data_IF_281556443742
#
_entry.id   IF_281556443742
#
_cell.length_a   1.000
_cell.length_b   1.000
_cell.length_c   1.000
_cell.angle_alpha   90.00
_cell.angle_beta   90.00
_cell.angle_gamma   90.00
#
_symmetry.space_group_name_H-M   'P 1'
#
loop_
_entity.id
_entity.type
_entity.pdbx_description
1 polymer ?
#
# COMPACT_ATOMS: atom_id res chain seq x y z
N UNK A 1 -9.93 8.13 5.60
CA UNK A 1 -8.96 7.01 5.69
C UNK A 1 -8.68 7.29 4.35
N UNK A 2 -7.58 7.05 3.80
CA UNK A 2 -6.88 6.49 2.61
C UNK A 2 -7.49 4.91 1.99
N UNK A 3 -7.21 5.30 0.96
CA UNK A 3 -7.97 3.94 -0.31
C UNK A 3 -6.89 3.25 -0.17
N UNK A 4 -6.35 1.69 -0.89
CA UNK A 4 -5.90 0.97 -0.92
C UNK A 4 -6.41 0.06 -2.36
N UNK A 5 -6.07 -0.44 -3.34
CA UNK A 5 -6.55 -1.10 -4.16
C UNK A 5 -5.06 -1.65 -5.14
N UNK A 6 -5.13 -3.02 -5.27
CA UNK A 6 -4.02 -4.33 -5.85
C UNK A 6 -4.68 -5.14 -7.00
N UNK A 7 -4.26 -5.03 -8.18
CA UNK A 7 -4.47 -6.54 -8.51
C UNK A 7 -3.15 -7.03 -9.09
N UNK A 8 -3.28 -8.71 -8.95
CA UNK A 8 -2.02 -9.68 -9.26
C UNK A 8 -2.83 -10.54 -10.59
N UNK A 9 -1.89 -10.22 -11.62
CA UNK A 9 -2.12 -11.69 -12.38
C UNK A 9 -1.25 -12.75 -12.13
N UNK A 10 -2.13 -13.71 -12.03
CA UNK A 10 -1.78 -15.04 -11.50
C UNK A 10 -1.21 -15.96 -12.87
N UNK A 11 -1.75 -15.62 -13.55
CA UNK A 11 -1.71 -16.31 -15.26
C UNK A 11 -0.97 -15.19 -16.29
N UNK A 12 -0.04 -14.24 -15.90
CA UNK A 12 0.57 -13.20 -16.82
C UNK A 12 -0.45 -12.92 -18.35
N UNK A 13 -1.12 -12.91 -18.34
CA UNK A 13 -2.23 -12.83 -19.61
C UNK A 13 -2.29 -11.08 -19.33
N UNK A 14 -2.27 -10.73 -21.20
CA UNK A 14 -2.38 -9.44 -21.85
C UNK A 14 -2.85 -9.07 -21.54
N UNK A 15 -3.84 -8.83 -20.28
CA UNK A 15 -5.15 -7.83 -20.10
C UNK A 15 -4.93 -6.65 -19.40
N UNK A 16 -5.12 -5.46 -20.11
CA UNK A 16 -4.66 -4.20 -19.18
C UNK A 16 -5.02 -4.00 -18.03
N UNK A 17 -4.52 -4.12 -16.82
CA UNK A 17 -5.18 -4.00 -15.61
C UNK A 17 -4.56 -2.86 -15.11
N UNK A 18 -4.32 -2.05 -15.89
CA UNK A 18 -3.67 -0.38 -15.10
C UNK A 18 -5.58 0.23 -15.36
N UNK A 19 -6.39 -0.28 -16.63
CA UNK A 19 -7.60 0.61 -16.24
C UNK A 19 -8.44 0.10 -15.56
N UNK A 20 -8.24 -1.34 -14.82
CA UNK A 20 -9.08 -2.02 -14.34
C UNK A 20 -8.88 -1.22 -12.95
N UNK A 21 -7.66 -1.51 -12.46
CA UNK A 21 -7.56 -0.60 -11.47
C UNK A 21 -7.69 1.15 -11.21
N UNK A 22 -7.21 1.51 -12.49
CA UNK A 22 -8.15 3.35 -12.44
C UNK A 22 -9.59 3.15 -12.09
N UNK A 23 -10.41 2.06 -12.12
CA UNK A 23 -11.93 2.05 -12.29
C UNK A 23 -12.11 1.80 -11.42
N UNK A 24 -11.30 0.89 -10.54
CA UNK A 24 -11.49 0.43 -8.92
C UNK A 24 -11.24 1.57 -8.08
N UNK A 25 -10.04 2.80 -8.27
CA UNK A 25 -10.10 3.83 -7.91
C UNK A 25 -10.68 4.81 -7.77
N UNK A 26 -11.34 5.14 -9.09
CA UNK A 26 -12.25 5.72 -9.09
C UNK A 26 -13.84 5.38 -8.44
N UNK A 27 -14.30 4.47 -7.82
CA UNK A 27 -15.29 4.18 -7.23
C UNK A 27 -14.79 4.09 -5.65
N UNK A 28 -13.77 4.31 -5.02
CA UNK A 28 -13.43 4.03 -4.16
C UNK A 28 -12.80 5.10 -4.02
N UNK A 29 -12.62 6.50 -4.21
CA UNK A 29 -11.99 8.04 -4.58
C UNK A 29 -12.32 9.10 -3.37
N UNK A 30 -13.53 8.94 -2.83
CA UNK A 30 -14.31 9.19 -1.49
C UNK A 30 -13.35 9.02 -0.59
N UNK A 31 -12.49 7.70 -0.34
CA UNK A 31 -11.43 7.95 0.97
C UNK A 31 -10.11 8.60 1.08
N UNK A 32 -10.09 9.02 -0.32
CA UNK A 32 -8.48 9.67 -0.65
C UNK A 32 -8.56 10.62 -1.26
N UNK A 33 -9.56 11.85 -1.31
CA UNK A 33 -9.05 12.95 -2.05
C UNK A 33 -8.17 13.54 -2.99
N UNK A 34 -7.00 13.88 -1.92
CA UNK A 34 -6.26 14.95 -2.04
C UNK A 34 -5.25 14.20 -2.72
N UNK A 35 -4.59 13.01 -3.04
CA UNK A 35 -3.48 12.48 -4.25
C UNK A 35 -4.12 11.13 -4.36
N UNK A 36 -3.81 10.19 -5.94
CA UNK A 36 -4.31 9.15 -5.96
C UNK A 36 -2.87 8.68 -6.94
N UNK A 37 -2.21 7.49 -6.54
CA UNK A 37 -0.77 7.17 -7.00
C UNK A 37 -1.27 6.02 -7.44
N UNK A 38 -0.32 5.21 -8.41
CA UNK A 38 -0.79 4.12 -9.15
C UNK A 38 0.97 3.81 -9.28
N UNK A 39 1.39 2.69 -9.22
CA UNK A 39 2.56 1.45 -9.43
C UNK A 39 1.70 -0.11 -10.45
N UNK A 40 2.57 0.32 -11.50
CA UNK A 40 3.02 -1.52 -12.33
C UNK A 40 4.11 -1.88 -12.49
N UNK A 41 4.20 -2.86 -12.03
CA UNK A 41 5.33 -3.52 -12.22
C UNK A 41 5.15 -4.92 -12.44
N UNK A 42 5.48 -6.11 -13.61
CA UNK A 42 5.43 -7.22 -14.33
C UNK A 42 3.92 -7.15 -14.05
N UNK A 43 3.44 -8.85 -13.16
CA UNK A 43 1.98 -8.83 -12.63
C UNK A 43 1.18 -7.93 -11.82
N UNK A 44 1.87 -7.38 -11.21
CA UNK A 44 1.22 -6.41 -10.24
C UNK A 44 1.11 -5.12 -10.44
N UNK A 45 -0.47 -4.83 -10.24
CA UNK A 45 -1.01 -2.91 -10.34
C UNK A 45 -1.60 -2.83 -9.02
N UNK A 46 -0.77 -1.13 -8.47
CA UNK A 46 -1.09 -0.90 -6.86
C UNK A 46 -1.47 0.22 -6.83
N UNK A 47 -1.99 0.65 -6.54
CA UNK A 47 -2.82 2.41 -6.33
C UNK A 47 -2.98 2.56 -4.67
N UNK A 48 -3.15 3.57 -4.53
CA UNK A 48 -3.36 4.54 -3.09
C UNK A 48 -3.85 5.72 -3.09
N UNK A 49 -5.34 5.71 -2.39
CA UNK A 49 -5.81 7.36 -2.34
C UNK A 49 -5.22 7.88 -1.25
N UNK A 50 -4.89 9.23 -1.23
CA UNK A 50 -4.38 9.97 -0.13
C UNK A 50 -5.48 10.48 0.90
N UNK A 51 -5.68 10.62 2.03
CA UNK A 51 -6.13 11.71 2.96
C UNK A 51 -5.19 11.86 3.26
N UNK A 52 -4.23 13.38 2.99
CA UNK A 52 -3.15 13.63 3.18
C UNK A 52 -3.11 14.19 5.03
N UNK A 53 -3.16 13.27 6.09
CA UNK A 53 -3.04 13.42 7.44
C UNK A 53 -2.04 14.26 8.21
N UNK A 54 -0.71 13.07 8.26
CA UNK A 54 0.24 13.21 8.12
C UNK A 54 1.02 13.96 7.22
N UNK A 55 2.11 14.93 7.06
CA UNK A 55 3.04 15.45 5.96
C UNK A 55 2.22 15.42 4.87
N UNK A 56 1.35 16.89 4.38
CA UNK A 56 0.25 17.41 3.94
C UNK A 56 1.36 17.63 2.12
N UNK A 57 2.41 17.74 2.53
CA UNK A 57 3.50 17.75 1.22
C UNK A 57 3.39 16.56 0.79
N UNK A 58 4.08 16.47 -0.77
CA UNK A 58 4.16 15.65 -2.03
C UNK A 58 5.12 13.96 -1.31
N UNK A 59 5.75 14.37 -0.31
CA UNK A 59 6.96 13.87 0.41
C UNK A 59 5.90 12.50 0.87
N UNK A 60 4.61 12.50 1.67
CA UNK A 60 4.01 11.28 2.03
C UNK A 60 3.04 11.06 0.53
N UNK A 61 3.49 11.10 -0.51
CA UNK A 61 2.63 10.27 -1.75
C UNK A 61 3.12 8.71 -1.98
N UNK A 62 2.14 8.08 -2.07
CA UNK A 62 2.08 6.62 -2.49
C UNK A 62 1.71 6.01 -3.65
N UNK A 63 1.91 5.23 -3.80
CA UNK A 63 3.04 4.00 -3.36
C UNK A 63 4.36 5.02 -3.39
N UNK A 64 5.16 4.46 -2.33
CA UNK A 64 5.82 5.60 -1.74
C UNK A 64 7.70 4.39 -1.71
N UNK A 65 8.50 4.61 -2.54
CA UNK A 65 10.31 4.36 -2.17
C UNK A 65 10.88 5.00 -2.31
N UNK A 66 12.11 5.02 -2.02
CA UNK A 66 12.88 5.52 -1.49
C UNK A 66 14.58 4.98 -2.50
N UNK A 67 14.42 4.06 -3.19
CA UNK A 67 15.21 3.08 -4.20
C UNK A 67 14.96 2.43 -5.00
N UNK A 68 13.43 2.73 -5.60
CA UNK A 68 12.61 2.18 -6.66
C UNK A 68 12.84 0.61 -6.49
N UNK A 69 13.08 0.07 -5.99
CA UNK A 69 13.25 -1.74 -5.56
C UNK A 69 11.60 -2.26 -4.61
N UNK A 70 11.92 -1.23 -3.59
CA UNK A 70 10.60 -1.99 -2.68
C UNK A 70 9.33 -0.59 -2.24
N UNK A 71 8.58 -1.05 -2.97
CA UNK A 71 7.43 -0.03 -3.00
C UNK A 71 6.32 -0.45 -1.94
N UNK A 72 5.81 0.57 -1.03
CA UNK A 72 4.85 0.17 0.12
C UNK A 72 3.43 1.34 -0.10
N UNK A 73 2.40 0.72 0.46
CA UNK A 73 0.76 1.50 0.30
C UNK A 73 0.24 1.01 1.59
N UNK A 74 -0.13 2.01 2.29
CA UNK A 74 -0.16 2.45 3.48
C UNK A 74 -1.17 3.04 3.77
N UNK A 75 -2.40 2.36 4.20
CA UNK A 75 -3.71 3.09 5.29
C UNK A 75 -3.82 2.80 6.26
N UNK A 76 -3.49 3.99 7.30
CA UNK A 76 -3.44 3.79 8.67
C UNK A 76 -3.06 4.49 9.42
N UNK A 77 -2.54 4.77 10.64
CA UNK A 77 -1.25 4.98 11.66
C UNK A 77 -0.30 4.62 12.34
N UNK A 78 0.44 4.85 12.44
CA UNK A 78 1.53 3.78 13.39
C UNK A 78 2.04 4.73 14.43
N UNK A 79 1.26 4.51 15.71
CA UNK A 79 1.22 5.17 17.08
C UNK A 79 2.87 5.43 17.68
N UNK A 80 3.52 4.36 17.27
CA UNK A 80 4.60 4.35 18.18
C UNK A 80 5.21 5.00 16.76
N UNK A 81 5.56 5.82 16.12
CA UNK A 81 6.25 5.93 14.64
C UNK A 81 7.44 6.45 15.24
N UNK A 82 7.45 7.52 16.21
CA UNK A 82 8.95 8.30 16.60
C UNK A 82 9.84 7.54 17.23
N UNK A 83 9.31 6.51 18.39
CA UNK A 83 10.10 5.45 18.37
C UNK A 83 10.52 4.80 17.72
N UNK A 84 10.28 4.30 16.62
CA UNK A 84 10.82 3.31 15.19
C UNK A 84 11.71 4.49 14.98
N UNK A 85 11.72 5.64 14.70
CA UNK A 85 12.42 6.71 14.01
C UNK A 85 13.77 6.48 14.92
N UNK A 86 13.49 6.66 16.25
CA UNK A 86 15.25 6.90 16.91
C UNK A 86 15.50 5.44 16.84
N UNK A 87 15.13 4.15 16.56
CA UNK A 87 15.80 3.18 15.98
C UNK A 87 16.60 2.98 15.32
N UNK A 88 16.22 3.50 13.98
CA UNK A 88 16.35 3.48 12.29
C UNK A 88 17.55 3.94 12.68
N UNK A 89 17.39 5.56 13.11
CA UNK A 89 18.04 6.84 13.72
C UNK A 89 19.63 6.31 14.06
N UNK A 90 19.16 5.42 14.86
CA UNK A 90 20.36 5.37 15.58
C UNK A 90 21.40 3.97 14.49
N UNK A 91 21.43 3.53 13.58
CA UNK A 91 21.77 2.96 12.86
C UNK A 91 21.87 3.50 11.56
N UNK A 92 21.89 4.30 11.46
CA UNK A 92 22.15 5.14 10.22
C UNK A 92 20.84 5.67 9.16
N UNK A 93 19.83 5.20 9.02
CA UNK A 93 18.43 5.47 8.50
C UNK A 93 18.26 7.40 8.85
N UNK A 94 17.85 8.02 7.56
CA UNK A 94 17.61 9.42 7.28
C UNK A 94 16.18 9.04 6.80
N UNK A 95 15.52 10.43 7.68
CA UNK A 95 14.13 10.44 7.14
C UNK A 95 13.94 12.26 6.53
N UNK A 96 13.48 12.03 4.88
CA UNK A 96 12.96 13.19 4.31
C UNK A 96 11.38 13.79 4.55
N UNK A 97 10.37 12.71 4.78
CA UNK A 97 8.91 13.20 5.39
C UNK A 97 9.11 13.23 6.93
N UNK A 98 7.88 13.83 7.20
CA UNK A 98 7.63 13.01 8.81
C UNK A 98 6.22 12.63 8.44
N UNK A 99 5.88 11.35 7.52
CA UNK A 99 5.30 10.42 7.24
C UNK A 99 5.59 9.29 8.17
N UNK A 100 4.54 8.27 8.97
CA UNK A 100 4.80 7.14 8.82
C UNK A 100 4.90 5.86 7.78
N UNK A 101 4.68 6.15 6.76
CA UNK A 101 4.67 5.64 5.94
C UNK A 101 6.23 5.52 5.05
N UNK A 102 7.13 6.33 5.22
CA UNK A 102 8.49 6.18 5.19
C UNK A 102 9.11 5.66 6.37
N UNK A 103 8.53 5.59 7.91
CA UNK A 103 9.07 4.83 8.65
C UNK A 103 8.86 3.52 8.67
N UNK A 104 7.82 3.06 8.21
CA UNK A 104 7.03 2.22 7.83
C UNK A 104 7.75 1.10 6.76
N UNK A 105 8.31 1.52 5.53
CA UNK A 105 8.98 1.08 4.83
C UNK A 105 11.08 1.09 4.98
N UNK A 106 11.29 2.08 5.96
CA UNK A 106 12.64 1.55 5.83
C UNK A 106 12.87 0.85 7.04
N UNK A 107 11.52 0.47 8.29
CA UNK A 107 11.91 -0.46 8.59
C UNK A 107 11.26 -1.86 8.54
N UNK A 108 10.81 -1.67 7.62
CA UNK A 108 10.89 -3.42 6.62
C UNK A 108 11.65 -3.53 5.84
N UNK A 109 12.68 -2.45 5.49
CA UNK A 109 14.21 -2.63 4.49
C UNK A 109 14.94 -2.98 5.07
N UNK A 110 14.84 -2.77 6.68
CA UNK A 110 16.09 -2.98 8.01
C UNK A 110 15.50 -4.43 8.50
N UNK A 111 14.19 -4.63 9.06
CA UNK A 111 13.88 -5.64 9.53
C UNK A 111 12.85 -7.01 8.76
N UNK A 112 12.61 -6.35 7.64
CA UNK A 112 11.55 -7.55 6.98
C UNK A 112 10.34 -7.62 7.71
N UNK A 113 9.90 -8.70 7.42
CA UNK A 113 8.58 -9.04 7.51
C UNK A 113 8.75 -8.61 9.62
N UNK A 114 9.30 -9.06 10.42
CA UNK A 114 9.71 -8.93 11.75
C UNK A 114 9.75 -7.39 12.00
N UNK A 115 9.34 -6.12 11.34
CA UNK A 115 9.45 -4.96 11.38
C UNK A 115 7.63 -4.59 11.91
N UNK A 116 6.50 -5.86 11.50
CA UNK A 116 5.34 -5.46 11.88
C UNK A 116 4.93 -5.74 13.28
N UNK A 117 6.01 -6.33 13.73
CA UNK A 117 6.03 -6.96 15.30
C UNK A 117 6.43 -5.28 16.04
N UNK A 118 6.86 -4.63 15.85
CA UNK A 118 6.97 -3.28 16.72
C UNK A 118 6.12 -2.32 16.11
N UNK A 119 5.33 -2.40 15.48
CA UNK A 119 4.05 -1.11 15.16
C UNK A 119 3.15 -1.54 16.13
N UNK A 120 2.64 -0.74 16.59
CA UNK A 120 1.82 -0.08 17.74
C UNK A 120 0.85 0.98 16.77
N UNK A 121 -0.86 0.32 16.55
CA UNK A 121 -1.31 1.15 15.77
C UNK A 121 -2.59 0.44 14.99
N UNK A 122 -3.41 1.14 14.17
CA UNK A 122 -4.17 0.45 13.22
C UNK A 122 -3.78 0.79 11.88
N UNK A 123 -3.71 -0.43 11.37
CA UNK A 123 -3.00 -0.23 9.96
C UNK A 123 -3.08 -1.17 9.03
N UNK A 124 -3.04 -1.15 7.67
CA UNK A 124 -2.54 -2.06 6.43
C UNK A 124 -1.88 -1.97 5.83
N UNK A 125 -0.92 -2.38 5.55
CA UNK A 125 0.79 -2.40 4.48
C UNK A 125 0.60 -3.18 3.48
N UNK A 126 0.45 -3.07 2.27
CA UNK A 126 1.38 -3.84 1.23
C UNK A 126 2.23 -3.35 0.80
N UNK A 127 3.43 -4.28 0.44
CA UNK A 127 4.59 -4.71 0.12
C UNK A 127 5.01 -4.78 -1.14
N UNK A 128 5.39 -4.40 -2.36
CA UNK A 128 6.05 -4.70 -3.17
C UNK A 128 7.33 -5.12 -3.31
N UNK A 129 8.24 -5.68 -3.39
CA UNK A 129 9.55 -6.06 -3.56
C UNK A 129 10.10 -6.51 -4.99
N UNK A 130 10.47 -5.82 -6.07
CA UNK A 130 10.61 -5.98 -6.99
C UNK A 130 11.98 -6.54 -7.21
N UNK A 131 12.55 -6.84 -6.27
CA UNK A 131 13.76 -7.51 -6.25
C UNK A 131 13.63 -9.18 -6.20
N UNK A 132 12.51 -9.80 -5.26
CA UNK A 132 12.21 -10.67 -4.82
C UNK A 132 11.06 -11.36 -6.05
N UNK A 133 10.21 -10.46 -6.52
CA UNK A 133 9.13 -10.07 -7.53
C UNK A 133 7.62 -10.53 -6.60
N UNK A 134 8.24 -10.09 -5.41
CA UNK A 134 7.15 -10.46 -4.55
C UNK A 134 5.90 -9.35 -3.66
N UNK A 135 4.69 -9.68 -3.39
CA UNK A 135 3.89 -8.93 -2.62
C UNK A 135 3.27 -9.42 -1.74
N UNK A 136 3.59 -8.66 -0.72
CA UNK A 136 2.81 -8.91 0.50
C UNK A 136 1.90 -8.24 1.46
N UNK A 137 0.70 -8.05 1.81
CA UNK A 137 -0.01 -7.90 2.37
C UNK A 137 -0.27 -7.91 4.38
N UNK A 138 -0.18 -7.44 4.56
CA UNK A 138 -0.54 -7.05 6.35
C UNK A 138 -1.31 -6.39 7.24
N UNK A 139 -1.77 -6.74 7.99
CA UNK A 139 -3.02 -5.67 8.92
C UNK A 139 -2.21 -5.47 9.96
N UNK A 140 -2.47 -5.19 10.78
CA UNK A 140 -2.38 -4.95 12.43
C UNK A 140 -3.22 -5.55 12.94
N UNK A 141 -3.00 -6.03 14.84
CA UNK A 141 -3.33 -7.07 15.15
C UNK A 141 -4.78 -7.39 15.50
N UNK A 142 -5.67 -6.36 15.25
CA UNK A 142 -6.70 -6.27 15.60
C UNK A 142 -7.75 -6.09 14.30
N UNK A 143 -7.49 -6.07 13.12
CA UNK A 143 -7.49 -5.66 12.06
C UNK A 143 -8.10 -4.18 11.36
N UNK A 144 -8.21 -3.13 12.17
CA UNK A 144 -9.19 -1.77 12.49
C UNK A 144 -9.61 -1.62 10.96
N UNK A 145 -8.75 -1.48 10.38
CA UNK A 145 -8.64 -1.50 8.79
C UNK A 145 -9.53 -2.09 8.01
N UNK A 146 -10.16 -1.50 7.23
CA UNK A 146 -11.03 -2.28 6.30
C UNK A 146 -9.89 -3.06 4.95
N UNK A 147 -10.29 -4.47 5.04
CA UNK A 147 -9.50 -5.03 3.84
C UNK A 147 -10.55 -5.99 3.04
N UNK A 148 -10.63 -6.25 1.98
CA UNK A 148 -11.15 -6.59 1.52
C UNK A 148 -10.34 -7.99 0.43
N UNK A 149 -10.72 -9.20 -0.22
CA UNK A 149 -10.06 -9.68 -1.10
C UNK A 149 -10.85 -10.44 -1.97
N UNK A 150 -10.98 -10.53 -3.18
CA UNK A 150 -11.53 -11.26 -4.31
C UNK A 150 -10.54 -11.89 -5.19
N UNK A 151 -10.53 -13.45 -5.53
CA UNK A 151 -9.55 -14.22 -6.16
C UNK A 151 -10.36 -14.97 -6.77
N UNK A 152 -10.34 -15.74 -7.59
CA UNK A 152 -10.12 -16.18 -9.17
C UNK A 152 -8.87 -17.23 -9.62
N UNK A 153 -9.46 -17.89 -10.44
CA UNK A 153 -8.85 -18.74 -11.22
C UNK A 153 -7.51 -18.01 -12.12
N UNK A 154 -7.82 -16.57 -12.62
CA UNK A 154 -6.90 -15.21 -13.12
C UNK A 154 -6.24 -14.06 -12.40
N UNK A 155 -7.18 -13.93 -11.42
CA UNK A 155 -6.30 -12.24 -10.72
C UNK A 155 -6.65 -12.98 -8.71
N UNK A 156 -5.70 -12.41 -8.43
CA UNK A 156 -5.86 -11.56 -6.88
C UNK A 156 -5.55 -10.81 -6.63
N UNK A 157 -6.86 -9.68 -6.20
CA UNK A 157 -7.05 -8.64 -5.93
C UNK A 157 -7.70 -8.34 -4.43
N UNK A 158 -7.23 -7.16 -4.11
CA UNK A 158 -7.55 -6.56 -2.87
C UNK A 158 -7.93 -5.12 -2.56
N UNK A 159 -8.90 -4.39 -2.10
CA UNK A 159 -9.56 -2.93 -2.05
C UNK A 159 -10.19 -2.88 -0.73
N UNK A 160 -9.50 -1.84 -0.12
CA UNK A 160 -10.28 -0.70 0.83
C UNK A 160 -11.76 -1.03 0.96
N UNK A 161 -12.40 -1.04 0.13
CA UNK A 161 -14.01 -1.37 -0.17
C UNK A 161 -14.64 -2.66 -1.25
N UNK A 162 -15.54 -3.01 -0.73
CA UNK A 162 -15.53 -4.47 -1.36
C UNK A 162 -16.14 -4.05 -2.80
N UNK A 163 -16.84 -2.75 -3.39
CA UNK A 163 -17.38 -2.01 -4.04
C UNK A 163 -16.33 -2.01 -5.09
N UNK A 164 -14.96 -1.82 -4.72
CA UNK A 164 -14.29 -1.23 -5.98
C UNK A 164 -13.80 -2.60 -7.20
N UNK A 165 -14.79 -3.83 -6.24
CA UNK A 165 -14.48 -4.99 -7.21
C UNK A 165 -15.23 -4.92 -8.48
N UNK A 166 -16.18 -3.93 -8.54
CA UNK A 166 -17.55 -3.80 -9.50
C UNK A 166 -16.82 -3.33 -10.88
N UNK A 167 -15.33 -2.68 -10.59
CA UNK A 167 -14.60 -2.64 -12.22
C UNK A 167 -13.85 -4.36 -12.34
N UNK A 168 -13.88 -4.83 -11.59
CA UNK A 168 -13.21 -6.39 -12.01
C UNK A 168 -14.55 -7.54 -13.00
N UNK A 169 -15.38 -7.09 -12.91
CA UNK A 169 -16.80 -7.73 -13.55
C UNK A 169 -16.80 -7.24 -14.71
N UNK A 170 -16.90 -7.67 -15.94
CA UNK A 170 -17.52 -7.28 -17.26
C UNK A 170 -18.75 -6.59 -17.48
N UNK A 171 -18.53 -5.39 -17.91
CA UNK A 171 -20.34 -5.07 -17.48
C UNK A 171 -21.04 -6.09 -18.69
N UNK A 172 -22.62 -6.60 -18.21
CA UNK A 172 -23.45 -6.89 -18.85
C UNK A 172 -23.63 -6.69 -20.38
#
# INVERSE_FOLDING_TARGET
MCGIAGIINKKNNSRDLSNVLKNMSKIIAHRGPDQTGFLQYNNFVLSHLRLAVMDPRNLGRQPMSNDDNIFIVFNGEIYNFKEIINKLTDIGYKFISNSDTEVALNAYKEWGIKAFDYFNGDWIIGILNKLENSFIIVKDRLGSKPLYIYEDGEYLSFCSEIKGFQALIPPE
#
